data_IF_475271651924
#
_entry.id   IF_475271651924
#
_cell.length_a   1.000
_cell.length_b   1.000
_cell.length_c   1.000
_cell.angle_alpha   90.00
_cell.angle_beta   90.00
_cell.angle_gamma   90.00
#
_symmetry.space_group_name_H-M   'P 1'
#
loop_
_entity.id
_entity.type
_entity.pdbx_description
1 polymer ?
#
# COMPACT_ATOMS: atom_id res chain seq x y z
N UNK A 1 4.17 4.14 -2.14
CA UNK A 1 3.66 5.23 -1.46
C UNK A 1 2.52 4.65 -0.60
N UNK A 2 1.61 4.14 -1.61
CA UNK A 2 0.56 3.70 -0.96
C UNK A 2 0.40 2.44 0.21
N UNK A 3 1.23 1.90 -0.48
CA UNK A 3 2.45 1.07 0.78
C UNK A 3 1.69 1.32 1.91
N UNK A 4 2.80 2.35 2.42
CA UNK A 4 3.23 2.92 3.69
C UNK A 4 2.03 3.46 3.89
N UNK A 5 1.05 3.94 3.43
CA UNK A 5 -0.06 4.24 4.13
C UNK A 5 -0.86 3.55 4.53
N UNK A 6 -1.13 2.18 4.13
CA UNK A 6 -1.82 1.28 4.70
C UNK A 6 -1.24 0.90 5.36
N UNK A 7 0.31 -0.06 5.65
CA UNK A 7 0.99 -0.53 6.38
C UNK A 7 0.87 0.26 8.30
N UNK A 8 1.27 1.87 7.85
CA UNK A 8 0.92 2.67 9.13
C UNK A 8 -0.34 2.79 9.27
N UNK A 9 -1.83 2.53 8.81
CA UNK A 9 -2.89 2.31 9.24
C UNK A 9 -3.43 1.06 9.63
N UNK A 10 -2.57 -0.12 9.20
CA UNK A 10 -2.58 -1.12 10.12
C UNK A 10 -1.87 -1.24 11.47
N UNK A 11 -0.97 -0.49 11.40
CA UNK A 11 -0.28 -0.54 12.81
C UNK A 11 -1.01 0.40 13.90
N UNK A 12 -2.10 1.34 13.35
CA UNK A 12 -2.35 2.38 14.02
C UNK A 12 -3.84 1.78 14.75
N UNK A 13 -4.32 0.60 13.60
CA UNK A 13 -5.49 0.36 14.33
C UNK A 13 -5.54 -1.10 15.35
N UNK A 14 -3.67 -1.49 14.96
CA UNK A 14 -3.53 -2.48 15.79
C UNK A 14 -3.83 -3.94 14.90
N UNK A 15 -4.09 -3.67 13.78
CA UNK A 15 -4.19 -5.39 12.82
C UNK A 15 -2.27 -5.42 12.92
N UNK A 16 -2.42 -6.93 12.71
CA UNK A 16 -1.59 -7.95 12.13
C UNK A 16 -1.24 -7.71 11.19
N UNK A 17 0.03 -7.42 10.24
CA UNK A 17 0.00 -7.96 8.84
C UNK A 17 1.42 -8.42 8.53
N UNK A 18 1.28 -9.25 7.73
CA UNK A 18 2.54 -10.16 6.89
C UNK A 18 2.55 -9.78 5.39
N UNK A 19 3.61 -9.29 4.98
CA UNK A 19 4.26 -9.42 3.64
C UNK A 19 4.07 -10.40 2.45
N UNK A 20 3.61 -10.77 2.29
CA UNK A 20 3.58 -12.41 1.23
C UNK A 20 4.46 -12.24 0.19
N UNK A 21 4.28 -11.08 -0.58
CA UNK A 21 5.19 -11.11 -1.96
C UNK A 21 5.37 -9.36 -2.10
N UNK A 22 6.60 -9.50 -2.29
CA UNK A 22 7.01 -7.99 -2.94
C UNK A 22 8.13 -7.70 -4.01
N UNK A 23 7.69 -6.96 -4.97
CA UNK A 23 8.30 -6.82 -6.43
C UNK A 23 8.66 -5.39 -6.13
N UNK A 24 10.39 -5.13 -6.44
CA UNK A 24 10.88 -3.93 -6.22
C UNK A 24 10.44 -3.45 -7.52
N UNK A 25 10.44 -2.24 -8.17
CA UNK A 25 10.21 -1.58 -9.50
C UNK A 25 11.73 -1.44 -9.93
N UNK A 26 12.06 -1.37 -11.08
CA UNK A 26 13.17 -1.09 -11.76
C UNK A 26 14.26 -0.46 -11.69
N UNK A 27 13.61 1.29 -11.87
CA UNK A 27 14.32 2.32 -11.82
C UNK A 27 13.66 2.91 -10.53
N UNK A 28 12.44 3.11 -9.91
CA UNK A 28 11.98 3.41 -8.39
C UNK A 28 10.42 2.98 -7.84
N UNK A 29 10.34 2.88 -6.96
CA UNK A 29 9.26 1.94 -5.98
C UNK A 29 9.05 0.82 -5.91
N UNK A 30 7.77 0.39 -6.02
CA UNK A 30 6.99 -0.79 -6.13
C UNK A 30 6.63 -1.49 -7.22
N UNK A 31 7.00 -2.52 -7.60
CA UNK A 31 5.96 -2.85 -9.09
C UNK A 31 4.91 -3.47 -8.72
N UNK A 32 4.52 -4.12 -7.52
CA UNK A 32 3.93 -5.49 -7.32
C UNK A 32 3.93 -5.50 -5.83
N UNK A 33 2.78 -5.63 -4.65
CA UNK A 33 3.09 -5.90 -3.42
C UNK A 33 1.58 -6.68 -3.26
N UNK A 34 2.13 -8.21 -2.55
CA UNK A 34 0.50 -8.90 -1.89
C UNK A 34 0.99 -8.33 -0.04
N UNK A 35 -0.20 -8.34 0.93
CA UNK A 35 -0.10 -8.04 2.15
C UNK A 35 -0.83 -9.05 2.62
N UNK A 36 -1.20 -9.84 3.60
CA UNK A 36 -2.19 -10.68 4.63
C UNK A 36 -2.38 -9.75 5.91
N UNK A 37 -3.40 -9.47 6.15
CA UNK A 37 -3.68 -8.09 7.15
C UNK A 37 -4.68 -9.34 7.93
N UNK A 38 -4.47 -9.52 9.53
CA UNK A 38 -5.44 -10.47 10.35
C UNK A 38 -5.59 -9.26 11.23
N UNK A 39 -6.98 -9.83 11.38
CA UNK A 39 -8.07 -9.16 12.73
C UNK A 39 -9.31 -9.10 12.32
N UNK A 40 -9.86 -8.33 13.46
CA UNK A 40 -11.17 -8.35 13.41
C UNK A 40 -11.52 -7.45 12.38
N UNK A 41 -12.81 -7.59 11.83
CA UNK A 41 -13.49 -7.15 10.58
C UNK A 41 -12.30 -6.53 9.20
N UNK A 42 -11.53 -6.84 9.31
CA UNK A 42 -10.22 -6.63 8.24
C UNK A 42 -10.56 -6.12 6.87
N UNK A 43 -11.30 -7.25 6.40
CA UNK A 43 -12.34 -7.42 5.42
C UNK A 43 -12.49 -6.21 5.19
N UNK A 44 -13.62 -5.83 6.00
CA UNK A 44 -15.13 -5.02 6.18
C UNK A 44 -14.22 -3.25 5.66
N UNK A 45 -13.50 -3.00 6.62
CA UNK A 45 -12.98 -2.17 6.32
C UNK A 45 -12.23 -2.02 5.00
N UNK A 46 -11.34 -2.72 4.39
CA UNK A 46 -10.32 -2.57 3.67
C UNK A 46 -10.71 -2.90 1.89
N UNK A 47 -12.78 -3.72 2.19
CA UNK A 47 -13.54 -3.41 0.76
C UNK A 47 -13.66 -2.03 0.24
N UNK A 48 -13.71 -1.23 1.15
CA UNK A 48 -13.79 0.48 0.24
C UNK A 48 -12.09 1.30 -0.18
N UNK A 49 -11.56 0.13 0.17
CA UNK A 49 -9.98 0.46 -0.96
C UNK A 49 -9.71 -0.26 -1.79
N UNK A 50 -10.51 -0.81 -2.38
CA UNK A 50 -10.33 -1.87 -3.71
C UNK A 50 -10.99 -0.77 -5.20
N UNK A 51 -9.63 -0.27 -5.48
CA UNK A 51 -9.71 0.02 -6.53
C UNK A 51 -8.60 0.98 -7.50
N UNK A 52 -8.81 1.71 -8.32
CA UNK A 52 -7.55 2.52 -8.82
C UNK A 52 -7.37 3.84 -8.37
N UNK A 53 -6.55 4.14 -7.48
CA UNK A 53 -5.78 5.48 -6.71
C UNK A 53 -5.38 6.33 -7.74
N UNK A 54 -5.55 7.59 -7.87
CA UNK A 54 -5.41 8.34 -8.63
C UNK A 54 -4.16 9.68 -7.56
N UNK A 55 -2.93 9.49 -8.18
CA UNK A 55 -1.91 10.92 -7.94
C UNK A 55 -1.54 11.74 -8.84
N UNK A 56 -1.66 12.64 -8.55
CA UNK A 56 -1.52 14.44 -9.27
C UNK A 56 -0.45 15.17 -8.46
N UNK A 57 1.04 15.02 -8.85
CA UNK A 57 1.81 16.08 -8.36
C UNK A 57 3.10 16.21 -9.38
N UNK A 58 3.98 17.10 -9.37
CA UNK A 58 5.13 17.61 -9.78
C UNK A 58 5.95 16.20 -9.53
N UNK A 59 6.32 15.34 -10.49
CA UNK A 59 7.21 14.08 -10.74
C UNK A 59 8.54 14.98 -10.07
N UNK A 60 9.09 14.05 -9.23
CA UNK A 60 10.63 14.15 -8.43
C UNK A 60 11.74 13.72 -9.50
N UNK A 61 11.26 12.84 -10.75
CA UNK A 61 12.01 12.72 -11.91
C UNK A 61 11.85 13.19 -12.89
N UNK A 62 11.30 14.43 -13.07
CA UNK A 62 10.55 15.22 -14.03
C UNK A 62 12.68 15.65 -14.65
N UNK A 63 12.98 15.92 -15.19
CA UNK A 63 14.27 16.17 -15.54
C UNK A 63 14.59 17.83 -16.02
N UNK A 64 13.70 18.55 -14.69
CA UNK A 64 13.61 20.11 -15.62
C UNK A 64 15.06 20.61 -16.34
#
# INVERSE_FOLDING_TARGET
MLMRMYLRWMEAQGYEHDTLDFQVGDEAGIKSVSIEVTGDYAYGYLKSEAGVHRLVRISPFDSA
#
